data_IF_728447266315
#
_entry.id   IF_728447266315
#
_cell.length_a   1.000
_cell.length_b   1.000
_cell.length_c   1.000
_cell.angle_alpha   90.00
_cell.angle_beta   90.00
_cell.angle_gamma   90.00
#
_symmetry.space_group_name_H-M   'P 1'
#
loop_
_entity.id
_entity.type
_entity.pdbx_description
1 polymer ?
#
# COMPACT_ATOMS: atom_id res chain seq x y z
N UNK A 1 29.22 60.51 -4.39
CA UNK A 1 27.66 60.72 -5.35
C UNK A 1 28.69 59.70 -5.98
N UNK A 2 27.94 58.04 -6.73
CA UNK A 2 26.97 57.37 -7.79
C UNK A 2 26.70 56.57 -7.40
N UNK A 3 25.23 56.27 -7.31
CA UNK A 3 24.67 54.84 -7.26
C UNK A 3 24.26 54.49 -8.36
N UNK A 4 25.07 54.27 -9.50
CA UNK A 4 24.46 53.60 -10.90
C UNK A 4 24.13 51.73 -10.66
N UNK A 5 22.94 51.85 -10.73
CA UNK A 5 21.86 51.21 -10.82
C UNK A 5 22.00 49.95 -11.72
N UNK A 6 22.51 48.40 -11.38
CA UNK A 6 22.82 47.57 -11.70
C UNK A 6 20.84 46.72 -12.24
N UNK A 7 20.67 47.43 -13.39
CA UNK A 7 19.46 46.50 -13.89
C UNK A 7 19.05 44.69 -13.71
N UNK A 8 18.70 44.07 -13.11
CA UNK A 8 18.33 42.92 -12.57
C UNK A 8 17.74 42.18 -14.42
N UNK A 9 18.17 41.70 -15.78
CA UNK A 9 17.61 41.31 -16.55
C UNK A 9 16.95 40.29 -15.89
N UNK A 10 15.68 39.54 -15.25
CA UNK A 10 14.83 38.85 -15.22
C UNK A 10 15.01 37.82 -16.63
N UNK A 11 16.26 36.75 -16.69
CA UNK A 11 16.23 35.82 -17.39
C UNK A 11 14.83 35.10 -17.41
N UNK A 12 13.81 35.14 -18.24
CA UNK A 12 12.12 34.56 -18.36
C UNK A 12 12.70 33.17 -18.48
N UNK A 13 12.46 31.51 -17.60
CA UNK A 13 12.64 30.69 -17.68
C UNK A 13 11.40 30.00 -18.78
N UNK A 14 12.30 29.38 -19.16
CA UNK A 14 11.56 28.70 -20.40
C UNK A 14 10.17 27.88 -19.58
N UNK A 15 8.98 28.12 -19.92
CA UNK A 15 7.60 27.36 -19.29
C UNK A 15 8.14 25.85 -19.64
N UNK A 16 8.16 24.79 -18.48
CA UNK A 16 7.69 23.78 -18.75
C UNK A 16 7.24 23.27 -19.87
N UNK A 17 6.95 23.04 -20.77
CA UNK A 17 5.74 21.96 -21.71
C UNK A 17 5.93 20.09 -21.18
N UNK A 18 5.17 20.21 -20.54
CA UNK A 18 5.17 18.67 -20.52
C UNK A 18 5.01 17.93 -21.23
N UNK A 19 5.90 17.11 -22.06
CA UNK A 19 6.39 16.45 -23.16
C UNK A 19 5.11 15.10 -22.80
N UNK A 20 4.59 14.99 -23.89
CA UNK A 20 3.11 13.89 -23.81
C UNK A 20 4.22 12.65 -23.86
N UNK A 21 4.22 11.86 -22.72
CA UNK A 21 4.72 10.90 -23.17
C UNK A 21 3.96 9.33 -23.73
N UNK A 22 4.54 8.86 -24.56
CA UNK A 22 4.46 8.36 -25.39
C UNK A 22 3.94 6.80 -24.81
N UNK A 23 2.47 6.27 -24.68
CA UNK A 23 2.03 5.07 -23.96
C UNK A 23 2.42 4.14 -24.61
N UNK A 24 3.40 3.48 -23.71
CA UNK A 24 3.84 2.07 -24.22
C UNK A 24 2.29 1.07 -24.35
N UNK A 25 2.50 0.56 -25.43
CA UNK A 25 1.22 -0.09 -25.75
C UNK A 25 1.47 -1.28 -23.94
N UNK A 26 0.49 -1.64 -23.40
CA UNK A 26 0.67 -2.46 -22.58
C UNK A 26 0.93 -2.27 -21.16
N UNK A 27 1.40 -0.64 -20.83
CA UNK A 27 1.06 -0.21 -19.54
C UNK A 27 -0.35 0.42 -19.30
N UNK A 28 -1.08 -0.14 -18.83
CA UNK A 28 -2.83 0.38 -18.56
C UNK A 28 -2.43 1.43 -17.37
N UNK A 29 -2.51 2.86 -17.72
CA UNK A 29 -3.01 3.56 -16.64
C UNK A 29 -4.31 3.27 -16.27
N UNK A 30 -4.41 2.17 -15.36
CA UNK A 30 -5.69 2.48 -14.06
C UNK A 30 -6.09 3.60 -13.55
N UNK A 31 -6.85 4.43 -14.38
CA UNK A 31 -7.47 5.23 -13.60
C UNK A 31 -8.78 5.09 -13.38
N UNK A 32 -9.23 5.95 -12.00
CA UNK A 32 -10.92 5.40 -11.97
C UNK A 32 -11.68 5.83 -12.81
N UNK A 33 -11.60 6.51 -13.74
CA UNK A 33 -12.51 6.97 -14.59
C UNK A 33 -12.77 5.74 -16.00
N UNK A 34 -11.12 4.94 -16.34
CA UNK A 34 -10.70 4.07 -16.95
C UNK A 34 -11.69 2.74 -16.32
N UNK A 35 -11.82 2.65 -15.19
CA UNK A 35 -12.16 1.32 -14.73
C UNK A 35 -13.99 2.02 -14.61
N UNK A 36 -14.24 2.94 -14.41
CA UNK A 36 -15.78 3.25 -13.97
C UNK A 36 -16.69 3.19 -15.42
N UNK A 37 -15.89 3.14 -16.49
CA UNK A 37 -16.10 2.71 -18.01
C UNK A 37 -15.91 1.59 -19.03
N UNK A 38 -15.29 0.35 -17.69
CA UNK A 38 -15.56 -1.20 -18.03
C UNK A 38 -16.60 -1.59 -17.68
N UNK A 39 -16.61 -2.21 -19.15
CA UNK A 39 -17.87 -3.31 -18.91
C UNK A 39 -18.78 -4.13 -18.00
N UNK A 40 -18.30 -4.55 -16.77
CA UNK A 40 -18.29 -4.72 -15.35
C UNK A 40 -18.61 -4.11 -14.61
N UNK A 41 -18.08 -2.71 -14.92
CA UNK A 41 -18.14 -2.15 -13.74
C UNK A 41 -19.21 -2.14 -12.83
N UNK A 42 -20.78 -2.00 -13.40
CA UNK A 42 -22.00 -2.24 -12.55
C UNK A 42 -21.98 -3.84 -11.68
N UNK A 43 -21.87 -4.77 -12.76
CA UNK A 43 -21.24 -5.99 -11.93
C UNK A 43 -20.43 -5.85 -10.86
N UNK A 44 -19.62 -5.39 -10.77
CA UNK A 44 -18.24 -4.74 -9.40
C UNK A 44 -19.18 -4.11 -8.54
N UNK A 45 -20.06 -3.31 -8.93
CA UNK A 45 -20.65 -2.01 -8.17
C UNK A 45 -21.98 -3.35 -7.32
N UNK A 46 -22.32 -3.99 -8.25
CA UNK A 46 -23.57 -4.66 -7.42
C UNK A 46 -23.02 -5.94 -6.29
N UNK A 47 -21.62 -6.17 -6.80
CA UNK A 47 -20.89 -7.47 -5.97
C UNK A 47 -20.57 -6.87 -4.65
N UNK A 48 -20.23 -5.25 -4.54
CA UNK A 48 -20.04 -4.80 -3.17
C UNK A 48 -20.70 -4.10 -2.27
N UNK A 49 -21.92 -3.31 -3.15
CA UNK A 49 -23.35 -3.83 -2.89
C UNK A 49 -24.05 -4.74 -2.16
N UNK A 50 -23.90 -6.12 -2.14
CA UNK A 50 -24.15 -7.13 -1.98
C UNK A 50 -23.82 -7.49 -0.77
N UNK A 51 -22.08 -6.96 -0.52
CA UNK A 51 -21.49 -7.35 0.67
C UNK A 51 -20.49 -5.65 1.12
N UNK A 52 -21.49 -5.16 2.00
CA UNK A 52 -21.18 -3.76 1.89
C UNK A 52 -20.16 -3.86 3.16
N UNK A 53 -20.05 -5.03 3.98
CA UNK A 53 -19.12 -5.18 5.38
C UNK A 53 -18.08 -5.43 4.58
N UNK A 54 -16.45 -4.41 5.40
CA UNK A 54 -15.56 -5.37 5.21
C UNK A 54 -14.60 -5.30 6.20
N UNK A 55 -13.83 -6.26 6.65
CA UNK A 55 -12.88 -6.52 7.89
C UNK A 55 -11.85 -5.67 7.42
N UNK A 56 -11.03 -4.64 8.58
CA UNK A 56 -9.88 -3.85 8.52
C UNK A 56 -8.88 -4.34 8.94
N UNK A 57 -8.54 -5.78 9.09
CA UNK A 57 -7.58 -6.22 8.89
C UNK A 57 -7.35 -7.54 7.92
N UNK A 58 -7.93 -7.77 6.94
CA UNK A 58 -7.48 -8.77 6.21
C UNK A 58 -8.27 -8.54 4.54
N UNK A 59 -9.62 -7.39 4.71
CA UNK A 59 -9.88 -6.86 3.77
C UNK A 59 -11.03 -7.93 3.07
N UNK A 60 -11.69 -8.78 3.85
CA UNK A 60 -12.30 -10.00 3.65
C UNK A 60 -14.07 -9.04 4.07
N UNK A 61 -14.85 -9.46 3.04
CA UNK A 61 -16.36 -8.64 3.22
C UNK A 61 -17.53 -9.69 3.74
N UNK A 62 -18.19 -8.95 4.47
CA UNK A 62 -19.63 -9.70 4.78
C UNK A 62 -20.81 -9.14 4.14
N UNK A 63 -22.09 -9.84 4.16
CA UNK A 63 -23.34 -9.36 4.11
C UNK A 63 -23.63 -8.48 4.95
N UNK A 64 -23.32 -8.96 6.35
CA UNK A 64 -23.91 -7.81 7.78
C UNK A 64 -23.02 -7.64 8.60
N UNK A 65 -23.12 -7.24 9.16
CA UNK A 65 -22.14 -6.10 10.29
C UNK A 65 -21.73 -7.53 11.48
N UNK A 66 -23.08 -8.33 11.86
CA UNK A 66 -22.58 -9.00 13.07
C UNK A 66 -21.89 -10.13 12.46
N UNK A 67 -22.21 -10.43 11.13
CA UNK A 67 -20.72 -11.78 10.48
C UNK A 67 -19.64 -11.28 10.85
N UNK A 68 -19.43 -9.51 10.36
CA UNK A 68 -18.12 -8.81 9.87
C UNK A 68 -17.79 -9.03 11.64
N UNK A 69 -18.29 -8.42 12.72
CA UNK A 69 -18.17 -8.38 14.08
C UNK A 69 -17.70 -9.52 14.75
N UNK A 70 -18.10 -10.89 14.21
CA UNK A 70 -17.77 -12.36 15.06
C UNK A 70 -16.23 -12.59 14.79
N UNK A 71 -15.98 -11.99 12.83
CA UNK A 71 -14.79 -12.30 12.04
C UNK A 71 -14.51 -11.70 12.88
N UNK A 72 -14.18 -10.19 13.42
CA UNK A 72 -13.15 -9.60 13.83
C UNK A 72 -12.38 -10.19 15.19
N UNK A 73 -13.84 -10.73 16.56
CA UNK A 73 -13.41 -11.58 17.26
C UNK A 73 -12.42 -12.63 17.34
N UNK A 74 -12.41 -13.29 16.14
CA UNK A 74 -11.69 -14.54 15.60
C UNK A 74 -10.37 -13.85 15.26
N UNK A 75 -10.05 -12.91 14.17
CA UNK A 75 -9.35 -12.23 14.20
C UNK A 75 -8.29 -11.49 15.22
N UNK A 76 -8.80 -11.30 16.27
CA UNK A 76 -8.43 -10.57 17.39
C UNK A 76 -7.80 -12.11 18.48
N UNK A 77 -8.42 -12.51 18.53
CA UNK A 77 -7.86 -14.33 19.51
C UNK A 77 -6.91 -14.42 18.35
N UNK A 78 -7.30 -15.09 17.08
CA UNK A 78 -5.43 -14.91 16.31
C UNK A 78 -4.57 -14.31 16.94
N UNK A 79 -4.68 -12.98 16.98
CA UNK A 79 -3.64 -12.64 16.87
C UNK A 79 -3.07 -12.17 18.24
N UNK A 80 -3.55 -12.58 19.62
CA UNK A 80 -3.18 -12.62 20.54
C UNK A 80 -2.24 -13.79 20.63
N UNK A 81 -3.55 -15.04 20.02
CA UNK A 81 -2.74 -16.05 20.12
C UNK A 81 -1.12 -16.37 19.33
N UNK A 82 -0.92 -15.34 18.15
CA UNK A 82 0.56 -15.19 17.60
C UNK A 82 1.54 -14.62 18.70
N UNK A 83 0.93 -13.00 19.13
CA UNK A 83 1.93 -12.37 20.20
C UNK A 83 2.27 -13.38 21.78
N UNK A 84 1.18 -14.19 21.85
CA UNK A 84 1.83 -15.16 23.15
C UNK A 84 2.99 -15.93 22.58
N UNK A 85 2.85 -16.77 21.39
CA UNK A 85 3.99 -17.27 21.11
C UNK A 85 4.87 -16.41 20.21
N UNK A 86 4.93 -14.79 20.44
CA UNK A 86 6.14 -14.15 20.09
C UNK A 86 6.63 -13.83 21.18
N UNK A 87 5.96 -14.01 22.21
CA UNK A 87 6.01 -13.48 23.58
C UNK A 87 7.78 -14.31 23.75
N UNK A 88 8.94 -13.57 24.57
CA UNK A 88 10.04 -14.05 24.71
C UNK A 88 10.42 -14.92 23.70
N UNK A 89 10.08 -14.76 21.97
CA UNK A 89 11.11 -14.86 20.93
C UNK A 89 12.23 -14.01 21.06
N UNK A 90 13.11 -13.81 20.99
CA UNK A 90 14.36 -13.24 20.66
C UNK A 90 14.61 -13.11 19.10
N UNK A 91 14.69 -12.16 18.80
CA UNK A 91 15.10 -11.96 17.39
C UNK A 91 16.32 -12.60 17.49
N UNK A 92 16.95 -13.35 16.20
CA UNK A 92 18.48 -13.77 15.78
C UNK A 92 19.04 -12.25 15.64
N UNK A 93 20.40 -12.02 16.33
CA UNK A 93 21.09 -10.91 16.00
C UNK A 93 21.21 -11.09 13.95
N UNK A 94 21.77 -10.14 13.37
CA UNK A 94 21.58 -9.73 12.30
C UNK A 94 22.89 -10.33 11.86
N UNK A 95 23.88 -10.14 12.78
CA UNK A 95 25.16 -10.63 13.17
C UNK A 95 25.71 -11.74 13.88
N UNK A 96 25.40 -12.67 13.89
CA UNK A 96 25.59 -14.10 14.42
C UNK A 96 26.99 -14.30 14.68
N UNK A 97 27.69 -14.83 15.65
CA UNK A 97 29.15 -15.54 16.05
C UNK A 97 29.12 -16.39 15.13
N UNK A 98 30.61 -16.89 14.55
CA UNK A 98 30.78 -17.71 13.43
C UNK A 98 30.28 -19.39 14.32
N UNK A 99 30.57 -19.15 15.58
CA UNK A 99 30.00 -20.51 16.26
C UNK A 99 28.31 -21.01 16.13
N UNK A 100 28.13 -19.60 16.21
CA UNK A 100 26.55 -19.62 16.46
C UNK A 100 26.01 -20.22 15.05
N UNK A 101 26.49 -19.85 14.03
CA UNK A 101 25.97 -19.72 12.30
C UNK A 101 25.89 -21.41 12.27
N UNK A 102 27.52 -22.04 12.77
CA UNK A 102 27.89 -23.81 12.47
C UNK A 102 27.23 -24.48 12.89
N UNK A 103 26.64 -23.94 14.49
CA UNK A 103 25.55 -25.01 15.40
C UNK A 103 24.16 -25.23 14.74
N UNK A 104 24.05 -24.14 14.01
CA UNK A 104 22.30 -23.94 13.35
C UNK A 104 22.34 -25.11 12.06
N UNK A 105 23.63 -25.50 11.45
CA UNK A 105 23.65 -25.89 10.08
C UNK A 105 23.82 -27.67 10.46
N UNK A 106 24.01 -27.97 11.61
CA UNK A 106 24.08 -29.17 11.81
C UNK A 106 23.12 -30.02 12.39
N UNK A 107 21.68 -29.61 12.42
CA UNK A 107 20.57 -30.02 13.22
C UNK A 107 19.70 -30.70 11.87
#
# INVERSE_FOLDING_TARGET
GDVARVGAVAAAQPRYVPRPTPSMPGVYELSTEALAAAPNAGAVDALYAAWPEQCSADARRFMDAAARDAWLDVVFARNQARAERARGATSRPWNPARAAWLADGTA
#
